data_IF_685212955586
#
_entry.id   IF_685212955586
#
_cell.length_a   1.000
_cell.length_b   1.000
_cell.length_c   1.000
_cell.angle_alpha   90.00
_cell.angle_beta   90.00
_cell.angle_gamma   90.00
#
_symmetry.space_group_name_H-M   'P 1'
#
loop_
_entity.id
_entity.type
_entity.pdbx_description
1 polymer ?
#
# COMPACT_ATOMS: atom_id res chain seq x y z
N UNK A 1 27.41 -27.68 -21.52
CA UNK A 1 26.82 -27.14 -20.68
C UNK A 1 26.12 -25.64 -21.42
N UNK A 2 25.65 -25.84 -22.44
CA UNK A 2 25.79 -24.18 -23.52
C UNK A 2 24.29 -24.16 -23.79
N UNK A 3 23.35 -24.81 -23.71
CA UNK A 3 22.14 -25.75 -24.68
C UNK A 3 21.18 -24.52 -23.70
N UNK A 4 20.90 -25.00 -22.79
CA UNK A 4 19.67 -24.45 -21.70
C UNK A 4 20.24 -22.64 -21.54
N UNK A 5 21.63 -22.32 -21.67
CA UNK A 5 21.88 -20.89 -21.22
C UNK A 5 21.64 -20.02 -22.11
N UNK A 6 21.65 -20.41 -23.94
CA UNK A 6 20.89 -20.27 -25.11
C UNK A 6 19.67 -19.81 -25.40
N UNK A 7 19.08 -21.27 -24.52
CA UNK A 7 17.37 -20.87 -24.37
C UNK A 7 16.96 -19.74 -23.48
N UNK A 8 17.75 -19.64 -22.30
CA UNK A 8 16.56 -18.48 -21.52
C UNK A 8 17.35 -16.96 -22.08
N UNK A 9 18.52 -17.07 -22.96
CA UNK A 9 18.57 -15.83 -23.56
C UNK A 9 17.76 -15.47 -24.86
N UNK A 10 17.45 -16.47 -25.63
CA UNK A 10 16.31 -16.34 -26.37
C UNK A 10 14.60 -15.92 -26.15
N UNK A 11 14.33 -16.66 -25.23
CA UNK A 11 13.24 -16.33 -23.83
C UNK A 11 13.09 -15.24 -23.47
N UNK A 12 14.12 -14.31 -23.06
CA UNK A 12 14.49 -13.57 -22.12
C UNK A 12 14.24 -12.20 -23.51
N UNK A 13 14.73 -12.39 -24.38
CA UNK A 13 14.27 -11.75 -25.98
C UNK A 13 13.45 -11.37 -26.16
N UNK A 14 12.45 -12.82 -26.44
CA UNK A 14 11.37 -12.70 -27.01
C UNK A 14 9.98 -11.55 -25.70
N UNK A 15 10.62 -11.85 -24.30
CA UNK A 15 9.56 -11.36 -23.56
C UNK A 15 10.01 -9.92 -23.69
N UNK A 16 11.43 -9.29 -24.00
CA UNK A 16 11.52 -8.13 -23.56
C UNK A 16 10.95 -7.52 -24.42
N UNK A 17 11.11 -7.66 -26.02
CA UNK A 17 10.15 -6.84 -26.87
C UNK A 17 8.32 -6.80 -26.69
N UNK A 18 7.73 -8.02 -25.79
CA UNK A 18 6.56 -7.79 -25.74
C UNK A 18 6.23 -6.85 -24.77
N UNK A 19 7.33 -6.83 -23.67
CA UNK A 19 7.25 -6.35 -22.68
C UNK A 19 8.58 -5.11 -22.19
N UNK A 20 8.79 -4.11 -22.74
CA UNK A 20 9.69 -3.16 -22.56
C UNK A 20 10.23 -2.70 -21.22
N UNK A 21 9.07 -2.66 -20.70
CA UNK A 21 8.91 -1.85 -19.20
C UNK A 21 9.70 -2.61 -18.05
N UNK A 22 9.65 -3.96 -18.65
CA UNK A 22 10.24 -5.12 -17.58
C UNK A 22 12.09 -5.36 -17.87
N UNK A 23 12.45 -5.20 -16.76
CA UNK A 23 14.23 -5.40 -16.71
C UNK A 23 14.78 -7.04 -17.09
N UNK A 24 16.09 -6.93 -18.01
CA UNK A 24 16.62 -8.06 -18.41
C UNK A 24 17.04 -9.22 -17.05
N UNK A 25 17.42 -8.71 -15.96
CA UNK A 25 17.73 -9.45 -15.24
C UNK A 25 15.89 -9.82 -14.02
N UNK A 26 15.04 -9.18 -14.45
CA UNK A 26 13.87 -9.26 -14.02
C UNK A 26 12.62 -10.88 -14.58
N UNK A 27 13.59 -10.64 -15.97
CA UNK A 27 12.59 -11.69 -17.09
C UNK A 27 13.57 -12.90 -16.55
N UNK A 28 14.95 -12.95 -16.43
CA UNK A 28 15.97 -14.29 -16.09
C UNK A 28 15.34 -15.00 -14.87
N UNK A 29 15.19 -13.92 -13.83
CA UNK A 29 14.95 -14.33 -12.61
C UNK A 29 13.49 -15.08 -12.62
N UNK A 30 12.26 -14.38 -13.40
CA UNK A 30 11.55 -15.08 -13.70
C UNK A 30 11.03 -16.57 -14.00
N UNK A 31 12.20 -16.59 -15.35
CA UNK A 31 11.96 -17.44 -16.46
C UNK A 31 12.80 -18.75 -15.47
N UNK A 32 14.03 -18.46 -14.77
CA UNK A 32 14.57 -19.16 -13.77
C UNK A 32 13.69 -19.82 -12.54
N UNK A 33 12.72 -18.99 -11.87
CA UNK A 33 12.14 -19.43 -11.01
C UNK A 33 10.82 -20.20 -11.52
N UNK A 34 10.09 -20.29 -12.84
CA UNK A 34 9.12 -21.21 -13.43
C UNK A 34 9.83 -22.21 -14.16
N UNK A 35 10.72 -22.14 -14.72
CA UNK A 35 11.38 -23.24 -14.90
C UNK A 35 12.14 -23.27 -16.57
N UNK A 36 11.88 -22.07 -17.11
CA UNK A 36 11.86 -21.56 -18.30
C UNK A 36 10.30 -21.79 -18.92
N UNK A 37 9.36 -21.55 -17.61
CA UNK A 37 7.73 -21.18 -18.57
C UNK A 37 7.34 -20.42 -18.52
N UNK A 38 7.51 -19.87 -20.07
CA UNK A 38 7.26 -18.49 -20.73
C UNK A 38 6.03 -18.06 -20.27
N UNK A 39 5.26 -19.25 -20.63
CA UNK A 39 3.35 -19.06 -20.48
C UNK A 39 2.97 -17.90 -19.10
N UNK A 40 3.52 -19.11 -18.28
CA UNK A 40 3.38 -18.27 -16.85
C UNK A 40 4.01 -17.20 -16.50
N UNK A 41 5.37 -17.12 -16.76
CA UNK A 41 5.72 -15.41 -17.06
C UNK A 41 5.24 -14.05 -17.69
N UNK A 42 4.78 -14.69 -18.96
CA UNK A 42 4.01 -14.01 -19.73
C UNK A 42 2.78 -13.64 -19.22
N UNK A 43 2.02 -14.29 -18.55
CA UNK A 43 0.72 -14.12 -18.04
C UNK A 43 0.57 -12.98 -16.28
N UNK A 44 2.11 -13.83 -15.78
CA UNK A 44 2.49 -12.78 -14.60
C UNK A 44 2.90 -11.27 -14.60
N UNK A 45 3.19 -10.93 -16.66
CA UNK A 45 3.56 -9.63 -16.78
C UNK A 45 2.37 -9.01 -17.12
N UNK A 46 1.52 -10.06 -18.04
CA UNK A 46 0.39 -8.89 -18.65
C UNK A 46 -0.65 -8.71 -17.20
N UNK A 47 -0.85 -9.27 -15.90
CA UNK A 47 -1.36 -8.65 -14.86
C UNK A 47 -0.84 -7.92 -14.13
N UNK A 48 0.67 -7.61 -14.54
CA UNK A 48 1.40 -6.27 -14.10
C UNK A 48 1.37 -5.38 -14.80
N UNK A 49 1.09 -5.46 -15.83
CA UNK A 49 1.48 -4.36 -16.89
C UNK A 49 -0.23 -3.64 -17.42
N UNK A 50 -1.26 -4.90 -16.68
CA UNK A 50 -2.78 -4.38 -16.76
C UNK A 50 -2.74 -3.37 -15.65
N UNK A 51 -2.01 -4.07 -14.41
CA UNK A 51 -2.41 -2.78 -13.22
C UNK A 51 -1.36 -1.50 -13.11
N UNK A 52 -0.57 -1.71 -13.79
CA UNK A 52 -0.14 -0.41 -14.10
C UNK A 52 -0.36 0.52 -14.88
N UNK A 53 -0.86 0.06 -16.09
CA UNK A 53 -1.44 1.00 -17.17
C UNK A 53 -2.92 1.35 -16.65
N UNK A 54 -3.81 0.57 -15.71
CA UNK A 54 -4.97 1.19 -14.98
C UNK A 54 -4.49 2.34 -13.81
N UNK A 55 -3.62 1.97 -12.98
CA UNK A 55 -2.89 3.41 -12.51
C UNK A 55 -2.57 3.76 -12.84
N UNK A 56 -1.70 4.50 -14.46
CA UNK A 56 -1.52 5.13 -14.95
C UNK A 56 -2.75 6.30 -16.09
N UNK A 57 -4.26 5.22 -16.12
CA UNK A 57 -5.30 5.82 -16.48
C UNK A 57 -6.06 6.62 -15.61
N UNK A 58 -6.17 6.16 -13.63
CA UNK A 58 -6.36 6.58 -12.97
C UNK A 58 -5.85 7.93 -12.28
N UNK A 59 -4.24 7.83 -12.97
CA UNK A 59 -3.58 8.99 -12.62
C UNK A 59 -4.15 9.95 -13.55
N UNK A 60 -3.86 9.83 -14.74
CA UNK A 60 -4.60 10.63 -15.65
C UNK A 60 -5.77 10.84 -15.91
N UNK A 61 -7.28 10.62 -15.12
CA UNK A 61 -7.91 10.86 -14.56
C UNK A 61 -8.45 11.99 -13.10
N UNK A 62 -7.85 11.72 -12.70
CA UNK A 62 -7.99 11.49 -11.68
C UNK A 62 -6.80 12.76 -10.25
N UNK A 63 -5.95 12.35 -11.32
CA UNK A 63 -4.29 13.23 -10.44
C UNK A 63 -4.36 14.60 -9.71
N UNK A 64 -4.82 15.51 -10.61
CA UNK A 64 -5.00 16.65 -9.97
C UNK A 64 -6.03 16.58 -8.92
N UNK A 65 -6.82 16.37 -9.28
CA UNK A 65 -7.84 15.76 -7.61
C UNK A 65 -7.68 15.83 -6.44
N UNK A 66 -6.73 14.09 -6.83
CA UNK A 66 -6.34 13.69 -5.58
C UNK A 66 -5.19 14.66 -4.86
N UNK A 67 -4.44 15.40 -5.65
CA UNK A 67 -3.59 16.28 -5.21
C UNK A 67 -3.91 17.48 -4.59
N UNK A 68 -5.27 17.69 -5.28
CA UNK A 68 -5.82 18.85 -4.15
C UNK A 68 -6.80 18.46 -3.28
N UNK A 69 -7.31 17.06 -3.17
CA UNK A 69 -7.69 16.53 -1.49
C UNK A 69 -6.63 16.32 -0.85
N UNK A 70 -5.13 16.09 -1.17
CA UNK A 70 -3.81 15.82 -0.35
C UNK A 70 -3.28 16.71 0.60
N UNK A 71 -3.70 18.08 -0.51
CA UNK A 71 -3.83 19.20 0.09
C UNK A 71 -4.50 20.06 1.27
N UNK A 72 -6.11 19.44 1.05
CA UNK A 72 -6.87 20.10 1.49
C UNK A 72 -7.30 19.25 2.91
N UNK A 73 -7.16 17.96 2.67
CA UNK A 73 -7.50 16.99 3.86
C UNK A 73 -6.31 16.30 4.49
N UNK A 74 -6.60 16.72 6.03
CA UNK A 74 -5.06 15.85 6.49
C UNK A 74 -5.05 14.44 6.54
N UNK A 75 -6.16 13.65 6.77
CA UNK A 75 -6.35 12.62 6.62
C UNK A 75 -5.93 11.79 5.12
N UNK A 76 -6.32 12.70 4.15
CA UNK A 76 -5.59 12.34 2.51
C UNK A 76 -4.31 12.34 2.68
N UNK A 77 -3.60 13.14 3.59
CA UNK A 77 -1.82 12.96 3.54
C UNK A 77 -1.36 11.78 4.15
N UNK A 78 -1.82 11.54 4.71
CA UNK A 78 -1.64 9.85 5.26
C UNK A 78 -1.60 8.54 4.49
N UNK A 79 -2.21 8.95 3.35
CA UNK A 79 -2.71 7.56 2.97
C UNK A 79 -1.50 7.83 1.49
N UNK A 80 -1.41 6.64 1.30
CA UNK A 80 -0.67 6.54 -0.21
C UNK A 80 -1.50 6.67 -1.43
N UNK A 81 -0.90 7.57 -2.50
CA UNK A 81 -1.88 8.07 -3.63
C UNK A 81 -1.90 6.98 -4.31
N UNK A 82 -2.17 5.89 -4.48
CA UNK A 82 -2.28 4.63 -5.11
C UNK A 82 -4.12 4.58 -4.32
N UNK A 83 -4.20 4.28 -3.37
CA UNK A 83 -5.40 4.20 -2.33
C UNK A 83 -5.96 5.40 -3.07
N UNK A 84 -5.70 6.80 -3.10
CA UNK A 84 -6.74 7.92 -2.92
C UNK A 84 -7.08 7.94 -4.32
N UNK A 85 -6.18 7.10 -5.54
CA UNK A 85 -7.00 6.64 -6.73
C UNK A 85 -8.07 6.06 -7.08
N UNK A 86 -7.94 5.15 -6.13
CA UNK A 86 -8.28 3.72 -5.92
C UNK A 86 -10.18 4.73 -5.17
N UNK A 87 -9.22 4.93 -4.53
CA UNK A 87 -11.05 5.48 -3.79
C UNK A 87 -11.57 6.30 -4.57
N UNK A 88 -11.06 7.33 -5.69
CA UNK A 88 -11.11 8.05 -6.82
C UNK A 88 -12.42 7.12 -7.75
N UNK A 89 -11.89 6.10 -7.82
CA UNK A 89 -12.00 5.24 -9.23
C UNK A 89 -13.67 4.33 -8.69
N UNK A 90 -13.72 4.39 -7.24
CA UNK A 90 -14.86 3.15 -6.34
C UNK A 90 -15.93 4.41 -6.36
N UNK A 91 -15.69 5.24 -5.60
CA UNK A 91 -16.43 6.94 -6.01
C UNK A 91 -16.91 7.29 -7.33
N UNK A 92 -16.61 6.77 -8.48
CA UNK A 92 -17.04 7.09 -9.91
C UNK A 92 -16.39 8.84 -10.08
N UNK A 93 -15.28 9.23 -9.18
CA UNK A 93 -14.87 10.40 -8.76
C UNK A 93 -15.64 11.12 -8.57
N UNK A 94 -17.09 11.63 -7.82
CA UNK A 94 -16.91 11.99 -6.54
C UNK A 94 -16.48 12.58 -5.55
N UNK A 95 -15.87 13.69 -5.81
CA UNK A 95 -14.76 14.07 -4.62
C UNK A 95 -15.64 14.61 -3.21
N UNK A 96 -16.78 14.70 -2.97
CA UNK A 96 -17.72 14.76 -1.90
C UNK A 96 -18.07 13.63 -1.03
N UNK A 97 -18.11 12.36 -1.74
CA UNK A 97 -18.47 11.01 -1.13
C UNK A 97 -16.88 10.41 -0.71
N UNK A 98 -15.69 10.61 -1.26
CA UNK A 98 -14.19 10.76 -1.22
C UNK A 98 -13.85 11.54 -0.20
N UNK A 99 -14.66 12.42 0.10
CA UNK A 99 -14.39 13.64 1.68
C UNK A 99 -15.12 12.92 2.66
N UNK A 100 -16.03 12.63 2.57
CA UNK A 100 -17.01 12.07 3.64
C UNK A 100 -16.09 10.39 4.06
N UNK A 101 -16.39 9.46 3.34
CA UNK A 101 -15.17 8.44 3.30
C UNK A 101 -13.73 8.77 4.38
N UNK A 102 -13.35 9.96 3.81
CA UNK A 102 -11.56 10.50 4.18
C UNK A 102 -11.88 10.85 6.05
N UNK A 103 -12.98 11.59 6.13
CA UNK A 103 -13.40 12.01 7.30
C UNK A 103 -14.00 11.09 8.31
N UNK A 104 -14.60 10.25 7.61
CA UNK A 104 -15.29 9.10 8.83
C UNK A 104 -13.79 8.06 9.15
N UNK A 105 -13.11 8.35 8.42
CA UNK A 105 -11.94 7.43 8.88
C UNK A 105 -11.15 7.85 9.66
N UNK A 106 -10.85 9.27 9.87
CA UNK A 106 -10.22 9.98 11.00
C UNK A 106 -10.45 10.10 12.02
N UNK A 107 -12.42 10.64 12.09
CA UNK A 107 -13.07 10.52 13.28
C UNK A 107 -12.76 9.25 14.03
N UNK A 108 -12.82 7.44 13.27
CA UNK A 108 -12.25 6.35 13.75
C UNK A 108 -11.44 6.32 14.26
N UNK A 109 -10.46 6.66 13.73
CA UNK A 109 -9.12 6.98 14.43
C UNK A 109 -8.85 8.03 15.02
N UNK A 110 -9.33 9.05 15.10
CA UNK A 110 -9.05 9.74 16.77
C UNK A 110 -9.61 8.97 17.68
N UNK A 111 -11.16 8.35 17.97
CA UNK A 111 -11.95 7.83 18.74
C UNK A 111 -11.34 6.67 18.83
N UNK A 112 -10.57 5.48 18.64
CA UNK A 112 -9.20 4.65 18.87
C UNK A 112 -8.37 5.28 19.38
N UNK A 113 -7.47 5.97 19.19
CA UNK A 113 -6.78 6.92 19.56
C UNK A 113 -7.19 7.46 21.34
N UNK A 114 -8.33 8.02 21.05
CA UNK A 114 -8.71 9.20 22.41
C UNK A 114 -9.09 7.60 23.26
N UNK A 115 -9.26 6.70 23.24
CA UNK A 115 -9.81 5.27 24.13
C UNK A 115 -8.46 4.89 24.59
N UNK A 116 -7.65 4.85 23.47
CA UNK A 116 -6.13 3.85 23.61
C UNK A 116 -5.08 5.33 24.71
N UNK A 117 -5.58 6.14 24.99
CA UNK A 117 -4.96 6.90 25.88
C UNK A 117 -5.96 7.61 27.09
N UNK A 118 -6.95 7.41 27.14
CA UNK A 118 -7.99 7.24 28.65
C UNK A 118 -7.53 5.44 29.26
N UNK A 119 -7.31 4.72 28.60
CA UNK A 119 -7.05 3.51 29.11
C UNK A 119 -5.28 3.45 29.74
N UNK A 120 -4.55 4.33 29.17
CA UNK A 120 -3.30 4.48 29.31
C UNK A 120 -3.17 5.41 30.36
N UNK A 121 -4.23 6.48 30.68
CA UNK A 121 -4.08 7.21 31.56
C UNK A 121 -4.50 6.81 33.17
N UNK A 122 -5.70 6.05 33.14
CA UNK A 122 -6.06 5.26 34.17
C UNK A 122 -5.28 4.32 34.82
N UNK A 123 -4.69 3.28 33.64
CA UNK A 123 -3.35 2.05 33.79
C UNK A 123 -2.42 2.87 34.67
N UNK A 124 -2.16 4.22 34.18
CA UNK A 124 -0.52 4.77 34.82
C UNK A 124 -1.61 5.41 36.19
N UNK A 125 -2.62 5.67 36.50
CA UNK A 125 -2.76 6.52 37.93
C UNK A 125 -3.38 4.96 38.90
N UNK A 126 -3.40 4.14 38.47
CA UNK A 126 -4.11 2.16 39.21
C UNK A 126 -2.37 2.77 39.42
N UNK A 127 -1.39 2.06 38.31
CA UNK A 127 -0.06 2.09 38.83
C UNK A 127 0.93 3.15 40.23
N UNK A 128 0.56 4.11 40.10
CA UNK A 128 0.95 5.24 40.87
C UNK A 128 -0.17 4.70 42.25
N UNK A 129 -1.18 4.69 42.76
CA UNK A 129 -2.38 4.65 43.39
C UNK A 129 -1.22 3.11 44.15
N UNK A 130 -0.78 1.81 43.42
CA UNK A 130 -0.55 0.54 44.31
C UNK A 130 1.39 0.93 44.75
N UNK A 131 1.89 1.74 43.86
CA UNK A 131 3.33 2.05 44.56
C UNK A 131 2.87 2.83 45.64
N UNK A 132 2.30 4.07 45.63
CA UNK A 132 1.59 4.57 46.87
C UNK A 132 1.45 4.17 48.19
N UNK A 133 0.68 3.01 48.16
CA UNK A 133 0.37 1.92 49.39
C UNK A 133 1.12 1.09 49.49
N UNK A 134 1.89 0.77 48.79
CA UNK A 134 3.26 -0.05 48.97
C UNK A 134 4.28 1.00 49.70
N UNK A 135 4.78 1.82 49.53
CA UNK A 135 5.75 2.52 50.25
C UNK A 135 4.95 2.93 51.23
N UNK A 136 3.80 3.49 51.60
CA UNK A 136 3.48 3.55 52.91
C UNK A 136 3.42 2.56 53.53
N UNK A 137 2.68 0.94 53.09
CA UNK A 137 3.09 0.11 53.95
C UNK A 137 4.59 -0.08 54.86
N UNK A 138 5.46 0.05 54.22
CA UNK A 138 6.84 -0.06 54.25
C UNK A 138 7.16 0.87 55.50
N UNK A 139 6.76 1.79 55.69
CA UNK A 139 6.57 2.90 56.48
C UNK A 139 6.41 2.80 57.99
N UNK A 140 5.50 1.61 58.18
CA UNK A 140 5.35 1.80 59.28
C UNK A 140 5.86 0.55 59.81
#
# INVERSE_FOLDING_TARGET
MTSNQQTYDEQVRILQERFPRASTNRLTHLLQKHAGDIDQVRARLFRRDFRSNKLDSLEERFGTTVTSLQQEIPSAQSLKRIRLLRLMERFSGDVEEVRKFLQNVEERDHDVNADSRACRRERREELKSKYATQLAALTQ
#
